data_IF_885975019083
#
_entry.id   IF_885975019083
#
_cell.length_a   1.000
_cell.length_b   1.000
_cell.length_c   1.000
_cell.angle_alpha   90.00
_cell.angle_beta   90.00
_cell.angle_gamma   90.00
#
_symmetry.space_group_name_H-M   'P 1'
#
loop_
_entity.id
_entity.type
_entity.pdbx_description
1 polymer ?
#
# COMPACT_ATOMS: atom_id res chain seq x y z
N UNK A 1 -17.40 -0.37 30.49
CA UNK A 1 -17.79 -1.84 29.83
C UNK A 1 -17.09 -1.44 28.20
N UNK A 2 -16.12 -2.29 27.77
CA UNK A 2 -15.46 -2.52 26.50
C UNK A 2 -16.14 -3.07 25.62
N UNK A 3 -16.45 -2.49 24.49
CA UNK A 3 -16.95 -2.47 23.25
C UNK A 3 -16.33 -3.84 22.44
N UNK A 4 -17.06 -4.96 22.55
CA UNK A 4 -16.43 -5.85 21.90
C UNK A 4 -16.69 -5.93 20.41
N UNK A 5 -15.22 -5.31 19.16
CA UNK A 5 -16.12 -5.33 17.84
C UNK A 5 -15.78 -6.31 17.63
N UNK A 6 -16.89 -7.13 17.14
CA UNK A 6 -16.67 -8.62 16.26
C UNK A 6 -16.67 -8.43 15.05
N UNK A 7 -15.49 -8.90 14.47
CA UNK A 7 -15.01 -9.13 13.42
C UNK A 7 -15.61 -10.28 12.54
N UNK A 8 -17.19 -9.93 11.72
CA UNK A 8 -17.66 -10.94 11.04
C UNK A 8 -16.40 -11.41 9.66
N UNK A 9 -16.12 -12.78 9.89
CA UNK A 9 -15.21 -13.13 8.98
C UNK A 9 -16.05 -13.49 7.57
N UNK A 10 -16.63 -13.22 7.07
CA UNK A 10 -17.03 -13.61 5.55
C UNK A 10 -16.84 -14.42 4.87
N UNK A 11 -17.26 -15.44 5.28
CA UNK A 11 -16.88 -16.73 4.11
C UNK A 11 -16.90 -16.51 2.55
N UNK A 12 -15.81 -16.26 1.83
CA UNK A 12 -15.88 -16.15 0.31
C UNK A 12 -16.00 -17.94 -0.42
N UNK A 13 -17.21 -17.76 -0.65
CA UNK A 13 -17.55 -18.72 -1.42
C UNK A 13 -17.01 -18.54 -3.27
N UNK A 14 -16.12 -19.15 -3.41
CA UNK A 14 -15.68 -18.66 -4.97
C UNK A 14 -16.78 -19.38 -6.14
N UNK A 15 -17.36 -18.19 -6.41
CA UNK A 15 -17.90 -18.76 -7.64
C UNK A 15 -16.67 -18.55 -9.23
N UNK A 16 -16.81 -19.52 -9.51
CA UNK A 16 -16.16 -19.89 -10.57
C UNK A 16 -16.53 -19.26 -11.84
N UNK A 17 -15.71 -18.61 -12.28
CA UNK A 17 -16.29 -17.82 -13.47
C UNK A 17 -14.84 -18.57 -14.72
N UNK A 18 -15.23 -18.65 -15.93
CA UNK A 18 -13.82 -19.55 -16.77
C UNK A 18 -13.25 -18.04 -17.45
N UNK A 19 -11.82 -18.11 -17.28
CA UNK A 19 -11.14 -17.27 -18.05
C UNK A 19 -10.05 -16.22 -17.43
N UNK A 20 -9.57 -16.73 -16.38
CA UNK A 20 -8.27 -15.36 -15.78
C UNK A 20 -7.22 -16.21 -15.91
N UNK A 21 -6.49 -15.68 -17.45
CA UNK A 21 -5.38 -15.84 -17.36
C UNK A 21 -4.69 -14.98 -16.51
N UNK A 22 -3.73 -15.79 -15.11
CA UNK A 22 -3.02 -15.37 -14.61
C UNK A 22 -1.39 -14.74 -15.41
N UNK A 23 -0.98 -13.47 -15.29
CA UNK A 23 0.41 -12.85 -15.39
C UNK A 23 1.11 -13.61 -14.44
N UNK A 24 2.32 -14.07 -14.76
CA UNK A 24 2.99 -14.63 -13.61
C UNK A 24 3.76 -13.41 -13.06
N UNK A 25 3.71 -13.58 -11.85
CA UNK A 25 4.30 -12.77 -10.66
C UNK A 25 5.72 -12.01 -11.09
N UNK A 26 6.26 -12.59 -11.49
CA UNK A 26 7.74 -12.59 -11.68
C UNK A 26 7.85 -11.23 -12.89
N UNK A 27 7.12 -11.10 -13.78
CA UNK A 27 7.32 -9.97 -14.91
C UNK A 27 6.95 -8.37 -14.15
N UNK A 28 6.45 -8.08 -13.15
CA UNK A 28 5.71 -7.47 -12.89
C UNK A 28 7.14 -5.57 -11.75
N UNK A 29 7.89 -6.89 -11.87
CA UNK A 29 8.57 -5.83 -11.44
C UNK A 29 9.70 -4.50 -11.80
N UNK A 30 9.18 -4.62 -13.03
CA UNK A 30 10.01 -3.05 -13.74
C UNK A 30 9.16 -2.92 -15.10
N UNK A 31 7.57 -2.70 -14.71
CA UNK A 31 6.69 -1.76 -15.65
C UNK A 31 7.23 -0.32 -15.18
N UNK A 32 7.68 0.81 -16.03
CA UNK A 32 7.23 2.11 -16.06
C UNK A 32 6.10 2.42 -15.44
N UNK A 33 5.76 2.92 -14.72
CA UNK A 33 4.12 3.71 -13.77
C UNK A 33 4.30 4.20 -15.52
N UNK A 34 2.59 4.72 -15.29
CA UNK A 34 2.21 5.65 -16.34
C UNK A 34 2.47 6.86 -16.07
N UNK A 35 2.42 7.88 -17.03
CA UNK A 35 3.20 9.39 -16.68
C UNK A 35 2.01 9.95 -15.85
N UNK A 36 0.79 9.22 -16.16
CA UNK A 36 -0.34 10.06 -14.96
C UNK A 36 -1.11 8.88 -14.19
N UNK A 37 -1.35 8.72 -13.38
CA UNK A 37 -2.05 7.88 -12.54
C UNK A 37 -3.19 8.96 -11.59
N UNK A 38 -4.50 8.27 -11.38
CA UNK A 38 -5.59 8.54 -10.47
C UNK A 38 -4.77 8.39 -9.13
N UNK A 39 -4.95 9.19 -8.00
CA UNK A 39 -5.03 9.22 -6.62
C UNK A 39 -5.97 9.11 -5.94
N UNK A 40 -5.97 8.29 -4.62
CA UNK A 40 -6.46 8.00 -3.93
C UNK A 40 -5.82 8.49 -2.44
N UNK A 41 -6.42 9.56 -2.09
CA UNK A 41 -5.76 10.22 -1.32
C UNK A 41 -6.75 9.54 0.30
N UNK A 42 -5.70 8.61 1.55
CA UNK A 42 -6.23 8.73 2.69
C UNK A 42 -6.23 9.33 3.66
N UNK A 43 -6.59 9.36 5.04
CA UNK A 43 -6.00 10.07 6.16
C UNK A 43 -5.69 8.89 6.94
N UNK A 44 -5.68 7.28 6.98
CA UNK A 44 -5.14 6.74 8.06
C UNK A 44 -4.93 5.55 7.31
N UNK A 45 -4.29 5.59 6.24
CA UNK A 45 -3.64 4.32 4.98
C UNK A 45 -3.09 4.50 4.32
N UNK A 46 -1.66 3.75 4.75
CA UNK A 46 -0.68 3.79 3.19
C UNK A 46 -0.64 2.32 2.82
N UNK A 47 0.18 2.05 1.64
CA UNK A 47 0.55 1.08 0.99
C UNK A 47 2.21 1.00 0.94
N UNK A 48 2.49 -0.13 0.39
CA UNK A 48 3.93 -0.34 0.62
C UNK A 48 4.28 -0.94 -1.11
N UNK A 49 5.19 -0.97 -1.66
CA UNK A 49 5.83 -2.34 -2.13
C UNK A 49 5.50 -3.27 -2.42
N UNK A 50 4.92 -4.68 -3.65
CA UNK A 50 4.90 -6.32 -2.70
C UNK A 50 3.80 -6.31 -1.86
N UNK A 51 3.02 -5.47 -1.09
CA UNK A 51 2.25 -5.58 0.30
C UNK A 51 0.72 -5.58 -0.94
N UNK A 52 -0.24 -6.35 0.17
CA UNK A 52 -1.59 -5.92 -0.88
C UNK A 52 -2.48 -5.55 0.53
N UNK A 53 -3.33 -4.79 0.03
CA UNK A 53 -4.48 -4.22 1.23
C UNK A 53 -6.15 -4.29 0.27
N UNK A 54 -6.93 -4.62 1.01
CA UNK A 54 -8.23 -4.73 0.35
C UNK A 54 -8.64 -2.90 0.48
N UNK A 55 -9.51 -2.46 -0.27
CA UNK A 55 -10.44 -1.28 -0.06
C UNK A 55 -12.07 -1.26 -0.46
N UNK A 56 -12.81 -0.75 0.28
CA UNK A 56 -14.46 -0.89 -0.07
C UNK A 56 -14.02 0.58 -0.79
N UNK A 57 -15.09 1.10 -1.91
CA UNK A 57 -14.80 2.27 -2.56
C UNK A 57 -16.43 2.50 -2.40
N UNK A 58 -16.71 3.40 -1.44
CA UNK A 58 -18.26 4.13 -1.27
C UNK A 58 -18.48 5.47 -2.43
N UNK A 59 -17.67 6.52 -2.12
CA UNK A 59 -17.91 8.00 -2.56
C UNK A 59 -17.56 7.68 -4.22
N UNK A 60 -18.71 8.54 -4.75
CA UNK A 60 -18.97 8.36 -6.06
C UNK A 60 -17.83 8.77 -6.79
N UNK A 61 -17.01 9.88 -6.65
CA UNK A 61 -16.04 10.35 -7.31
C UNK A 61 -14.75 9.40 -6.98
N UNK A 62 -14.53 8.57 -6.50
CA UNK A 62 -13.61 7.05 -6.33
C UNK A 62 -14.09 5.54 -6.93
N UNK A 63 -15.60 5.61 -7.20
CA UNK A 63 -15.78 4.78 -8.04
C UNK A 63 -15.94 5.02 -9.63
N UNK A 64 -15.95 6.36 -10.20
CA UNK A 64 -15.72 7.00 -11.34
C UNK A 64 -13.70 6.31 -11.43
N UNK A 65 -12.97 6.81 -10.39
CA UNK A 65 -11.69 6.44 -10.79
C UNK A 65 -11.45 4.98 -10.80
N UNK A 66 -12.32 4.31 -9.78
CA UNK A 66 -12.14 2.65 -9.85
C UNK A 66 -12.52 2.62 -11.09
N UNK A 67 -14.10 2.19 -12.29
CA UNK A 67 -14.37 2.20 -13.19
C UNK A 67 -13.61 2.74 -14.42
N UNK A 68 -12.66 4.25 -14.56
CA UNK A 68 -12.02 4.42 -15.30
C UNK A 68 -10.31 3.87 -15.27
N UNK A 69 -10.39 3.34 -13.89
CA UNK A 69 -8.85 2.28 -14.06
C UNK A 69 -8.98 1.04 -14.75
N UNK A 70 -9.99 0.60 -14.20
CA UNK A 70 -10.27 -0.68 -14.83
C UNK A 70 -10.43 -1.39 -15.94
N UNK A 71 -10.72 -0.01 -16.92
CA UNK A 71 -11.36 0.18 -18.76
C UNK A 71 -9.41 0.15 -19.26
N UNK A 72 -8.16 0.80 -18.26
CA UNK A 72 -6.90 0.73 -18.85
C UNK A 72 -5.88 0.21 -18.00
N UNK A 73 -5.27 0.99 -17.23
CA UNK A 73 -4.22 -0.33 -16.53
C UNK A 73 -4.01 -0.92 -15.32
N UNK A 74 -5.31 -0.69 -14.75
CA UNK A 74 -5.95 -0.66 -13.07
C UNK A 74 -4.69 -0.05 -12.23
N UNK A 75 -3.77 0.79 -12.56
CA UNK A 75 -3.05 1.46 -11.31
C UNK A 75 -3.92 2.64 -11.26
N UNK A 76 -3.83 2.46 -9.76
CA UNK A 76 -4.04 3.75 -8.72
C UNK A 76 -2.77 4.16 -7.77
N UNK A 77 -2.58 5.63 -7.44
CA UNK A 77 -1.72 5.64 -6.40
C UNK A 77 -2.29 6.09 -5.15
N UNK A 78 -1.88 4.82 -3.94
CA UNK A 78 -2.38 5.54 -2.47
C UNK A 78 -1.11 7.11 -2.48
N UNK A 79 -2.25 7.79 -1.86
CA UNK A 79 -0.97 8.54 -0.69
C UNK A 79 -2.03 9.15 0.59
N UNK A 80 -0.95 9.64 1.46
CA UNK A 80 -1.78 10.20 2.69
C UNK A 80 -2.13 11.55 2.47
N UNK A 81 -2.87 11.95 3.37
CA UNK A 81 -3.73 13.14 3.73
C UNK A 81 -3.01 13.92 4.55
N UNK A 82 -2.22 15.46 4.64
CA UNK A 82 -1.73 15.62 5.65
C UNK A 82 -2.12 16.17 6.96
N UNK A 83 -2.08 15.69 7.93
CA UNK A 83 -2.40 15.96 9.04
C UNK A 83 -2.97 17.05 9.41
N UNK A 84 -4.84 17.23 9.89
CA UNK A 84 -5.21 18.50 10.28
C UNK A 84 -6.08 18.84 9.41
N UNK A 85 -6.30 18.18 7.98
CA UNK A 85 -6.76 18.52 6.85
C UNK A 85 -8.54 17.61 6.78
N UNK A 86 -8.69 16.44 7.57
CA UNK A 86 -8.86 15.41 7.53
C UNK A 86 -11.46 16.14 7.25
N UNK A 87 -11.41 17.39 7.85
CA UNK A 87 -12.45 17.84 7.87
C UNK A 87 -12.89 18.17 6.07
N UNK A 88 -11.70 18.93 5.82
CA UNK A 88 -11.93 19.06 4.04
C UNK A 88 -11.41 18.28 2.91
N UNK A 89 -11.68 16.63 3.60
CA UNK A 89 -11.71 15.68 2.52
C UNK A 89 -12.33 15.68 1.42
N UNK A 90 -13.65 16.00 1.48
CA UNK A 90 -14.45 16.23 -0.09
C UNK A 90 -13.78 17.07 -1.05
N UNK A 91 -13.06 18.04 -0.21
CA UNK A 91 -12.54 18.85 -1.25
C UNK A 91 -11.12 18.27 -2.14
N UNK A 92 -10.10 19.20 -1.52
CA UNK A 92 -9.07 18.73 -2.15
C UNK A 92 -7.82 19.15 -1.21
N UNK A 93 -7.70 18.31 -0.41
CA UNK A 93 -6.78 18.73 1.05
C UNK A 93 -5.52 18.47 0.93
N UNK A 94 -4.24 19.26 1.45
CA UNK A 94 -2.97 18.91 1.38
C UNK A 94 -2.34 17.33 1.52
N UNK A 95 -1.86 16.56 0.53
CA UNK A 95 -1.21 15.63 0.50
C UNK A 95 0.13 15.40 0.56
N UNK A 96 0.68 14.42 0.80
CA UNK A 96 1.74 14.02 0.98
C UNK A 96 2.81 13.74 -0.20
N UNK A 97 3.73 14.21 -0.58
CA UNK A 97 4.41 14.06 -1.74
C UNK A 97 4.55 12.71 -2.57
N UNK A 98 4.85 11.85 -1.67
CA UNK A 98 5.05 10.44 -1.90
C UNK A 98 4.05 9.30 -1.57
N UNK A 99 3.97 8.56 -2.61
CA UNK A 99 3.39 7.05 -1.99
C UNK A 99 3.06 6.19 -2.71
N UNK A 100 2.23 4.97 -2.72
CA UNK A 100 2.58 3.88 -3.54
C UNK A 100 1.65 3.57 -5.03
N UNK A 101 2.14 3.61 -5.66
CA UNK A 101 1.17 2.96 -6.79
C UNK A 101 1.21 1.84 -6.81
N UNK A 102 -0.62 1.07 -6.95
CA UNK A 102 -0.93 -0.07 -7.09
C UNK A 102 -1.85 -0.43 -8.02
N UNK A 103 -1.95 -2.30 -8.86
CA UNK A 103 -2.28 -2.41 -9.39
C UNK A 103 -3.64 -2.88 -8.33
N UNK A 104 -5.07 -3.09 -9.14
CA UNK A 104 -6.00 -3.62 -8.87
C UNK A 104 -6.07 -5.27 -9.27
N UNK A 105 -5.29 -5.62 -8.54
CA UNK A 105 -5.71 -7.85 -8.94
C UNK A 105 -6.70 -8.05 -8.75
N UNK A 106 -7.91 -7.53 -7.77
CA UNK A 106 -8.99 -7.86 -7.83
C UNK A 106 -10.27 -7.35 -7.64
N UNK A 107 -11.38 -7.46 -8.11
CA UNK A 107 -12.11 -6.35 -7.99
C UNK A 107 -13.89 -7.11 -8.11
N UNK A 108 -14.55 -6.17 -7.09
CA UNK A 108 -16.25 -6.89 -7.02
C UNK A 108 -17.04 -5.59 -7.08
N UNK A 109 -17.84 -5.74 -8.40
CA UNK A 109 -19.24 -4.48 -8.13
C UNK A 109 -20.19 -5.10 -7.16
N UNK A 110 -20.72 -4.20 -6.37
CA UNK A 110 -21.66 -4.18 -5.53
C UNK A 110 -22.94 -3.92 -6.02
N UNK A 111 -24.24 -4.64 -5.88
CA UNK A 111 -25.24 -4.19 -6.24
C UNK A 111 -25.90 -2.71 -6.05
N UNK A 112 -25.47 -1.80 -4.90
CA UNK A 112 -25.58 -0.73 -4.92
C UNK A 112 -24.56 0.12 -5.39
N UNK A 113 -23.68 -0.36 -6.17
CA UNK A 113 -22.61 0.38 -6.93
C UNK A 113 -21.29 0.50 -6.50
N UNK A 114 -21.36 0.20 -5.27
CA UNK A 114 -19.77 0.28 -4.20
C UNK A 114 -18.95 -0.90 -4.99
N UNK A 115 -17.56 -0.95 -4.90
CA UNK A 115 -16.37 -1.44 -5.27
C UNK A 115 -15.97 -2.05 -3.79
N UNK A 116 -15.47 -3.52 -3.98
CA UNK A 116 -14.77 -3.75 -3.28
C UNK A 116 -13.40 -4.30 -4.14
N UNK A 117 -11.99 -3.94 -3.69
CA UNK A 117 -11.00 -3.97 -4.45
C UNK A 117 -10.19 -4.41 -3.82
N UNK A 118 -8.61 -5.58 -4.08
CA UNK A 118 -7.88 -5.89 -3.36
C UNK A 118 -6.74 -5.40 -4.64
N UNK A 119 -5.75 -4.43 -4.27
CA UNK A 119 -4.43 -3.27 -4.36
C UNK A 119 -3.49 -3.88 -3.91
N UNK A 120 -2.89 -4.27 -4.91
CA UNK A 120 -1.27 -4.57 -4.47
C UNK A 120 -0.33 -3.57 -5.20
N UNK A 121 0.64 -2.89 -4.16
CA UNK A 121 1.73 -2.08 -4.31
C UNK A 121 2.94 -3.28 -5.44
N UNK A 122 2.95 -1.75 -6.30
CA UNK A 122 3.86 -2.01 -7.32
C UNK A 122 5.40 -1.07 -6.87
N UNK A 123 5.11 0.05 -6.79
CA UNK A 123 6.38 1.28 -6.43
C UNK A 123 5.87 1.95 -6.02
N UNK A 124 6.78 2.93 -4.88
CA UNK A 124 6.56 4.08 -4.73
C UNK A 124 7.12 5.32 -5.95
N UNK A 125 6.06 5.98 -5.42
CA UNK A 125 6.50 7.33 -6.81
C UNK A 125 5.85 8.79 -6.07
N UNK A 126 6.94 9.52 -6.98
CA UNK A 126 6.53 11.36 -6.65
C UNK A 126 5.74 11.60 -7.46
N UNK A 127 4.63 12.61 -6.56
CA UNK A 127 3.83 13.48 -7.40
C UNK A 127 4.73 14.97 -8.09
N UNK A 128 4.77 14.92 -9.23
CA UNK A 128 5.29 16.15 -10.11
C UNK A 128 4.04 17.06 -10.15
N UNK A 129 2.81 16.46 -10.57
CA UNK A 129 1.81 17.91 -10.65
C UNK A 129 0.57 17.09 -10.85
N UNK A 130 -0.29 17.94 -10.88
CA UNK A 130 -1.41 17.67 -10.37
C UNK A 130 -2.47 18.00 -11.29
N UNK A 131 -3.25 17.48 -12.01
CA UNK A 131 -4.95 17.79 -12.84
C UNK A 131 -6.34 17.92 -12.17
N UNK A 132 -7.19 18.60 -12.74
CA UNK A 132 -8.25 18.97 -12.02
C UNK A 132 -9.52 18.49 -12.90
N UNK A 133 -9.09 17.68 -13.97
CA UNK A 133 -10.10 17.51 -15.34
C UNK A 133 -11.00 16.08 -14.96
N UNK A 134 -10.64 15.95 -13.77
CA UNK A 134 -11.53 14.61 -13.10
C UNK A 134 -12.35 15.12 -11.53
N UNK A 135 -13.35 14.48 -11.18
CA UNK A 135 -13.89 14.54 -9.93
C UNK A 135 -12.76 14.21 -9.32
N UNK A 136 -12.12 12.94 -9.37
CA UNK A 136 -10.99 12.67 -8.45
C UNK A 136 -9.63 13.31 -8.99
N UNK A 137 -8.65 13.21 -8.18
CA UNK A 137 -7.14 13.58 -8.48
C UNK A 137 -6.73 12.70 -9.37
N UNK A 138 -6.18 13.32 -10.47
CA UNK A 138 -5.15 12.95 -11.50
C UNK A 138 -4.03 13.84 -11.31
N UNK A 139 -2.58 12.94 -11.05
CA UNK A 139 -1.33 13.31 -10.81
C UNK A 139 -0.43 12.80 -11.88
N UNK A 140 0.34 13.59 -12.67
CA UNK A 140 1.75 13.25 -12.99
C UNK A 140 2.55 12.65 -11.72
N UNK A 141 3.39 11.51 -12.25
CA UNK A 141 4.08 11.22 -11.15
C UNK A 141 5.43 10.65 -11.87
N UNK A 142 6.42 10.69 -10.85
CA UNK A 142 8.49 9.43 -11.21
C UNK A 142 7.98 8.55 -10.57
N UNK A 143 8.18 7.22 -10.79
CA UNK A 143 8.79 6.15 -10.00
C UNK A 143 10.24 6.40 -9.48
N UNK A 144 9.82 6.27 -8.02
CA UNK A 144 11.04 6.21 -7.15
C UNK A 144 12.02 4.45 -7.23
N UNK A 145 12.55 4.37 -8.02
CA UNK A 145 13.23 2.66 -8.15
C UNK A 145 13.79 2.23 -6.81
N UNK A 146 13.34 1.49 -5.95
CA UNK A 146 14.31 1.03 -5.35
C UNK A 146 15.03 0.01 -5.42
N UNK A 147 16.49 0.34 -6.75
CA UNK A 147 17.05 -0.81 -6.49
C UNK A 147 18.20 -1.13 -5.72
N UNK A 148 17.95 -2.39 -5.31
CA UNK A 148 18.51 -3.11 -4.31
C UNK A 148 20.13 -3.23 -5.11
N UNK A 149 20.96 -3.25 -4.31
CA UNK A 149 22.47 -3.67 -4.94
C UNK A 149 22.85 -4.94 -4.42
N UNK A 150 23.18 -5.51 -4.81
CA UNK A 150 23.86 -6.88 -4.43
C UNK A 150 25.02 -6.72 -3.18
N UNK A 151 25.35 -5.74 -3.02
CA UNK A 151 26.34 -5.12 -1.55
C UNK A 151 24.99 -5.14 -0.26
N UNK A 152 24.23 -4.08 -0.86
CA UNK A 152 23.27 -4.15 0.16
C UNK A 152 22.37 -5.34 0.66
N UNK A 153 22.47 -6.54 0.20
CA UNK A 153 21.50 -7.97 0.16
C UNK A 153 21.96 -8.29 1.50
N UNK A 154 23.13 -8.42 1.95
CA UNK A 154 23.76 -8.98 2.99
C UNK A 154 23.19 -8.17 3.95
N UNK A 155 23.40 -6.73 3.92
CA UNK A 155 22.66 -5.87 4.71
C UNK A 155 21.26 -5.87 4.70
N UNK A 156 20.72 -6.07 4.49
CA UNK A 156 19.05 -6.00 3.77
C UNK A 156 18.66 -7.49 4.99
N UNK A 157 19.28 -8.88 4.67
CA UNK A 157 19.28 -9.93 5.14
C UNK A 157 19.72 -9.68 6.68
N UNK A 158 20.79 -9.09 7.10
CA UNK A 158 20.95 -9.25 8.72
C UNK A 158 20.27 -8.24 9.41
N UNK A 159 19.34 -7.49 8.84
CA UNK A 159 18.61 -6.16 9.38
C UNK A 159 17.39 -7.13 9.77
N UNK A 160 16.66 -8.04 8.16
CA UNK A 160 15.59 -8.96 8.14
C UNK A 160 15.44 -9.66 9.53
N UNK A 161 16.38 -9.93 9.84
CA UNK A 161 16.29 -11.10 10.89
C UNK A 161 16.42 -9.98 12.62
N UNK A 162 17.11 -9.19 12.11
CA UNK A 162 16.87 -8.39 13.68
C UNK A 162 15.81 -7.56 14.03
N UNK A 163 14.95 -7.53 12.81
CA UNK A 163 13.63 -7.30 12.95
C UNK A 163 12.68 -8.28 13.39
N UNK A 164 12.57 -9.44 12.63
CA UNK A 164 12.00 -10.87 13.27
C UNK A 164 12.63 -11.14 14.51
N UNK A 165 13.71 -10.95 15.26
CA UNK A 165 13.64 -11.23 16.72
C UNK A 165 12.87 -10.17 17.43
N UNK A 166 13.04 -8.69 17.11
CA UNK A 166 12.19 -7.81 17.76
C UNK A 166 10.65 -7.37 17.41
N UNK A 167 10.03 -8.43 16.56
CA UNK A 167 8.61 -8.10 16.03
C UNK A 167 8.59 -9.65 16.91
N UNK A 168 9.07 -10.39 17.57
CA UNK A 168 8.44 -11.48 18.23
C UNK A 168 8.64 -11.16 19.84
N UNK A 169 9.29 -10.05 20.11
CA UNK A 169 9.11 -9.94 21.74
C UNK A 169 7.88 -8.44 22.08
N UNK A 170 7.16 -8.21 20.83
CA UNK A 170 6.49 -7.09 20.72
C UNK A 170 4.93 -8.08 20.13
N UNK A 171 5.06 -8.51 19.24
CA UNK A 171 3.69 -9.92 18.95
C UNK A 171 3.03 -10.10 19.99
N UNK A 172 1.28 -9.21 19.99
CA UNK A 172 0.64 -9.75 21.16
C UNK A 172 0.70 -11.48 21.32
N UNK A 173 0.43 -11.66 22.03
CA UNK A 173 -0.40 -13.72 22.45
C UNK A 173 -1.14 -13.79 21.58
N UNK A 174 -0.34 -14.96 20.83
CA UNK A 174 -1.88 -15.76 19.56
C UNK A 174 -1.52 -14.49 17.85
N UNK A 175 -0.85 -13.75 18.07
CA UNK A 175 -0.33 -13.10 16.40
C UNK A 175 0.21 -13.90 16.21
N UNK A 176 0.02 -14.12 14.74
CA UNK A 176 0.99 -15.19 13.64
C UNK A 176 2.33 -13.66 13.22
N UNK A 177 3.29 -14.46 13.03
CA UNK A 177 4.43 -13.57 12.31
C UNK A 177 4.48 -13.67 10.69
N UNK A 178 4.74 -12.71 10.35
CA UNK A 178 4.82 -12.82 8.50
C UNK A 178 5.38 -14.14 8.38
N UNK A 179 5.32 -14.64 7.27
CA UNK A 179 5.86 -15.90 6.59
C UNK A 179 7.13 -15.81 6.28
N UNK A 180 8.34 -16.66 6.86
CA UNK A 180 9.08 -16.88 6.94
C UNK A 180 9.88 -17.08 5.40
N UNK A 181 8.89 -17.64 4.83
CA UNK A 181 9.52 -17.75 3.41
C UNK A 181 9.32 -16.62 2.24
N UNK A 182 8.82 -15.45 2.72
CA UNK A 182 9.00 -14.21 2.11
C UNK A 182 10.08 -13.58 1.92
N UNK A 183 10.05 -12.87 0.57
CA UNK A 183 11.72 -12.46 0.14
C UNK A 183 11.75 -10.93 1.20
N UNK A 184 13.08 -10.80 1.56
CA UNK A 184 13.59 -9.70 2.13
C UNK A 184 12.92 -8.62 2.09
N UNK A 185 12.76 -8.16 1.30
CA UNK A 185 12.09 -6.67 0.24
C UNK A 185 11.01 -6.69 0.82
N UNK A 186 9.89 -7.76 0.43
CA UNK A 186 8.74 -8.02 0.91
C UNK A 186 8.68 -8.04 2.25
N UNK A 187 9.54 -8.66 3.06
CA UNK A 187 8.86 -9.30 4.07
C UNK A 187 9.39 -7.12 4.96
N UNK A 188 10.17 -6.95 4.75
CA UNK A 188 10.74 -5.68 5.25
C UNK A 188 9.26 -4.35 5.18
N UNK A 189 9.02 -4.95 3.70
CA UNK A 189 7.69 -3.97 3.71
C UNK A 189 6.22 -4.00 4.33
N UNK A 190 5.49 -5.60 4.48
CA UNK A 190 4.86 -6.07 5.12
C UNK A 190 4.69 -5.47 6.47
N UNK A 191 6.03 -5.55 7.32
CA UNK A 191 6.06 -4.74 8.34
C UNK A 191 6.05 -3.97 8.40
N UNK A 192 6.74 -2.69 7.48
CA UNK A 192 6.12 -1.33 7.61
C UNK A 192 4.57 -0.93 8.15
N UNK A 193 3.76 -1.93 6.85
CA UNK A 193 2.49 -2.04 6.57
C UNK A 193 1.85 -2.07 7.90
N UNK A 194 2.22 -2.77 8.57
CA UNK A 194 1.40 -3.65 9.50
C UNK A 194 1.97 -3.51 11.15
N UNK A 195 2.87 -2.96 11.35
CA UNK A 195 3.31 -2.64 12.57
C UNK A 195 2.55 -1.04 13.09
N UNK A 196 2.20 -1.42 14.48
CA UNK A 196 1.06 -0.23 14.68
C UNK A 196 2.10 1.08 15.02
N UNK A 197 1.89 1.96 14.26
CA UNK A 197 2.59 3.24 14.42
C UNK A 197 1.44 4.38 14.37
N UNK A 198 1.63 5.55 14.75
CA UNK A 198 1.31 6.89 13.72
C UNK A 198 1.50 6.64 12.20
N UNK A 199 0.17 7.13 11.32
CA UNK A 199 0.51 7.13 10.11
C UNK A 199 1.53 8.22 9.55
N UNK A 200 1.80 9.36 9.67
CA UNK A 200 3.11 10.06 10.19
C UNK A 200 4.54 9.22 9.77
N UNK A 201 4.49 8.40 10.77
CA UNK A 201 5.54 7.72 11.26
C UNK A 201 6.00 6.72 9.93
N UNK A 202 4.61 5.67 9.60
CA UNK A 202 4.54 4.93 8.77
C UNK A 202 4.81 5.87 7.08
N UNK A 203 4.35 7.14 6.80
CA UNK A 203 4.50 7.97 5.50
C UNK A 203 6.35 7.91 5.67
N UNK A 204 6.78 8.42 7.17
CA UNK A 204 8.19 8.27 7.05
C UNK A 204 8.83 7.23 6.59
N UNK A 205 8.32 5.77 6.72
CA UNK A 205 8.91 4.88 6.12
C UNK A 205 8.99 4.66 4.98
N UNK A 206 7.71 5.02 4.37
CA UNK A 206 7.25 5.04 2.72
C UNK A 206 8.33 5.67 1.72
N UNK A 207 8.91 7.19 2.36
CA UNK A 207 9.86 8.27 1.93
C UNK A 207 11.47 7.83 2.19
N UNK A 208 11.38 6.31 2.84
CA UNK A 208 12.71 6.47 3.06
C UNK A 208 13.50 6.07 1.33
N UNK A 209 14.97 6.44 1.15
CA UNK A 209 15.12 6.23 -0.41
C UNK A 209 16.07 5.24 -0.79
N UNK A 210 15.96 3.91 0.27
CA UNK A 210 16.46 2.63 -0.18
C UNK A 210 15.82 1.59 1.11
N UNK A 211 15.40 0.74 0.37
CA UNK A 211 14.72 -0.22 1.26
C UNK A 211 15.79 -0.49 2.84
N UNK A 212 17.21 -0.12 2.42
CA UNK A 212 17.79 -0.35 3.69
C UNK A 212 17.91 0.69 4.68
N UNK A 213 17.65 1.44 4.20
CA UNK A 213 17.18 2.74 5.10
C UNK A 213 15.70 2.68 5.81
N UNK A 214 14.91 2.02 4.78
CA UNK A 214 13.79 1.67 5.67
C UNK A 214 13.54 0.41 6.93
N UNK A 215 14.44 -0.57 6.07
CA UNK A 215 14.84 -1.34 7.63
C UNK A 215 15.60 -0.94 8.57
N UNK A 216 16.47 -0.59 8.68
CA UNK A 216 17.23 0.79 9.53
C UNK A 216 16.24 1.02 10.23
N UNK A 217 15.46 1.81 10.22
CA UNK A 217 14.34 2.90 10.70
C UNK A 217 13.15 1.99 11.22
N UNK A 218 12.78 0.85 10.83
CA UNK A 218 12.16 0.09 11.27
C UNK A 218 13.01 -1.09 13.19
N UNK A 219 14.12 -1.24 12.52
CA UNK A 219 14.59 -1.78 14.11
C UNK A 219 14.61 -0.54 14.68
N UNK A 220 15.31 0.66 14.41
CA UNK A 220 15.14 1.53 15.65
C UNK A 220 13.53 2.10 16.04
N UNK A 221 12.76 1.62 15.26
CA UNK A 221 11.20 1.77 16.10
C UNK A 221 11.00 0.88 17.24
N UNK A 222 11.39 -0.65 16.68
CA UNK A 222 10.97 -1.29 17.37
C UNK A 222 11.88 -1.39 18.34
N UNK A 223 13.22 -1.00 18.64
CA UNK A 223 14.13 -0.94 19.80
C UNK A 223 13.65 -0.07 20.74
N UNK A 224 12.83 0.89 20.43
CA UNK A 224 12.10 1.87 21.28
C UNK A 224 10.68 1.21 22.14
N UNK A 225 10.13 0.52 21.64
CA UNK A 225 8.98 -0.36 22.27
C UNK A 225 9.53 -1.15 23.47
#
# INVERSE_FOLDING_TARGET
>A
MPLLLAIALAVFVPLSQPGAQGVPAAEAKASALPAEIPLFPLPETSLFPGTSRPFQIYEPRYREMIADALKDNKIIGIVLLRPGFEKDYEGRPPIYGIGCAGVIEKYQLLPDGRYLILLRGLTTFRIVGEDQRKPYRLARVEAVAELLKDEERVTLSALRNQIEKLLYAVLPFGADPPDPSLDDDEFVNIVAQNLDMAESDRQDLLERNSLVARARALVERLERR
#
